data_IF_704993687443
#
_entry.id   IF_704993687443
#
_cell.length_a   1.000
_cell.length_b   1.000
_cell.length_c   1.000
_cell.angle_alpha   90.00
_cell.angle_beta   90.00
_cell.angle_gamma   90.00
#
_symmetry.space_group_name_H-M   'P 1'
#
loop_
_entity.id
_entity.type
_entity.pdbx_description
1 polymer ?
#
# COMPACT_ATOMS: atom_id res chain seq x y z
N UNK A 1 -5.20 -47.22 -37.92
CA UNK A 1 -4.93 -47.11 -36.68
C UNK A 1 -4.26 -45.19 -36.83
N UNK A 2 -4.97 -45.05 -36.04
CA UNK A 2 -4.67 -43.02 -36.51
C UNK A 2 -4.32 -43.02 -34.77
N UNK A 3 -3.46 -42.45 -34.64
CA UNK A 3 -2.85 -41.76 -33.61
C UNK A 3 -1.95 -40.27 -33.90
N UNK A 4 -3.41 -39.30 -33.87
CA UNK A 4 -2.82 -38.07 -33.63
C UNK A 4 -2.75 -37.75 -32.43
N UNK A 5 -1.23 -37.16 -32.03
CA UNK A 5 -0.64 -36.64 -30.77
C UNK A 5 -1.04 -35.27 -30.75
N UNK A 6 -2.24 -34.97 -30.01
CA UNK A 6 -2.53 -33.68 -29.31
C UNK A 6 -1.29 -33.46 -28.18
N UNK A 7 -0.76 -32.61 -29.02
CA UNK A 7 1.09 -31.67 -28.08
C UNK A 7 0.00 -30.15 -27.52
N UNK A 8 -0.59 -30.33 -26.29
CA UNK A 8 -0.28 -29.41 -25.14
C UNK A 8 -0.64 -28.16 -25.74
N UNK A 9 -1.57 -27.06 -25.40
CA UNK A 9 -1.41 -25.76 -24.60
C UNK A 9 -0.20 -25.34 -24.16
N UNK A 10 -0.03 -24.52 -24.98
CA UNK A 10 0.92 -24.05 -23.83
C UNK A 10 0.45 -23.06 -22.74
N UNK A 11 0.57 -22.91 -21.83
CA UNK A 11 0.32 -21.84 -20.66
C UNK A 11 0.69 -20.33 -20.90
N UNK A 12 0.52 -19.94 -21.46
CA UNK A 12 1.02 -18.25 -22.15
C UNK A 12 1.04 -17.33 -20.32
N UNK A 13 2.79 -17.53 -19.81
CA UNK A 13 2.81 -17.11 -18.50
C UNK A 13 2.76 -15.88 -18.57
N UNK A 14 1.19 -14.73 -18.77
CA UNK A 14 1.54 -13.43 -18.16
C UNK A 14 2.29 -12.66 -17.51
N UNK A 15 3.66 -12.71 -17.70
CA UNK A 15 4.33 -11.54 -17.16
C UNK A 15 3.51 -10.33 -16.67
N UNK A 16 3.40 -9.83 -15.06
CA UNK A 16 2.57 -9.08 -15.47
C UNK A 16 3.88 -7.92 -15.27
N UNK A 17 3.53 -6.93 -15.65
CA UNK A 17 4.30 -5.66 -15.75
C UNK A 17 4.50 -5.23 -13.93
N UNK A 18 5.77 -4.90 -13.84
CA UNK A 18 6.22 -4.80 -12.71
C UNK A 18 5.88 -3.26 -12.40
N UNK A 19 5.42 -3.00 -11.01
CA UNK A 19 4.99 -1.52 -10.88
C UNK A 19 5.50 -0.24 -10.82
N UNK A 20 4.89 0.71 -11.10
CA UNK A 20 6.05 1.80 -11.13
C UNK A 20 6.38 1.86 -10.23
N UNK A 21 8.33 2.81 -10.34
CA UNK A 21 8.72 3.39 -8.53
C UNK A 21 7.29 4.80 -7.78
N UNK A 22 6.28 5.07 -8.72
CA UNK A 22 5.26 5.78 -8.21
C UNK A 22 3.81 4.67 -7.64
N UNK A 23 3.61 3.94 -8.19
CA UNK A 23 2.65 3.12 -7.19
C UNK A 23 3.71 2.52 -5.79
N UNK A 24 5.13 2.23 -6.14
CA UNK A 24 5.26 1.57 -5.21
C UNK A 24 5.85 2.47 -3.78
N UNK A 25 5.64 3.84 -4.32
CA UNK A 25 5.98 4.73 -3.33
C UNK A 25 4.29 5.04 -2.70
N UNK A 26 3.52 4.95 -3.38
CA UNK A 26 2.19 5.27 -3.11
C UNK A 26 1.70 4.16 -2.34
N UNK A 27 2.06 2.88 -2.40
CA UNK A 27 1.71 1.83 -1.30
C UNK A 27 2.41 1.65 0.09
N UNK A 28 3.84 2.24 0.32
CA UNK A 28 4.76 2.07 1.20
C UNK A 28 3.87 3.47 1.92
N UNK A 29 3.28 4.12 0.90
CA UNK A 29 2.53 5.56 1.61
C UNK A 29 0.84 4.67 2.34
N UNK A 30 0.23 4.26 1.50
CA UNK A 30 -1.14 3.63 2.19
C UNK A 30 -1.45 2.31 3.04
N UNK A 31 -0.49 1.60 2.93
CA UNK A 31 -0.10 0.37 3.36
C UNK A 31 0.86 -0.08 4.53
N UNK A 32 0.49 -1.08 5.27
CA UNK A 32 1.48 -1.30 6.15
C UNK A 32 2.51 -2.16 5.83
N UNK A 33 3.97 -1.73 6.00
CA UNK A 33 4.59 -2.46 5.48
C UNK A 33 5.23 -3.93 6.67
N UNK A 34 3.94 -4.50 7.54
CA UNK A 34 4.43 -5.58 7.93
C UNK A 34 3.73 -6.91 7.30
N UNK A 35 1.90 -6.49 7.43
CA UNK A 35 0.62 -7.25 6.65
C UNK A 35 0.35 -6.79 5.75
N UNK A 36 0.83 -5.63 4.63
CA UNK A 36 -0.05 -5.10 3.39
C UNK A 36 -1.46 -4.68 3.81
N UNK A 37 -1.68 -4.56 5.22
CA UNK A 37 -3.25 -3.66 5.35
C UNK A 37 -3.39 -2.20 5.21
N UNK A 38 -4.21 -2.00 4.88
CA UNK A 38 -4.18 -0.58 4.24
C UNK A 38 -4.02 0.08 6.10
N UNK A 39 -3.57 1.47 5.81
CA UNK A 39 -3.62 2.40 7.39
C UNK A 39 -4.75 3.30 7.35
N UNK A 40 -4.89 3.26 8.53
CA UNK A 40 -5.89 4.22 8.94
C UNK A 40 -5.55 5.91 9.19
N UNK A 41 -5.91 6.78 8.72
CA UNK A 41 -4.90 8.45 8.64
C UNK A 41 -5.91 8.66 9.36
N UNK A 42 -5.24 9.83 10.39
CA UNK A 42 -6.27 10.62 11.69
C UNK A 42 -5.43 12.16 11.64
N UNK A 43 -6.55 13.10 11.21
CA UNK A 43 -5.52 14.27 11.29
C UNK A 43 -6.26 15.18 12.42
N UNK A 44 -5.76 15.19 13.23
CA UNK A 44 -6.38 16.30 14.41
C UNK A 44 -5.72 17.69 13.80
N UNK A 45 -6.65 18.77 13.80
CA UNK A 45 -6.23 20.38 13.89
C UNK A 45 -6.37 21.01 15.40
N UNK A 46 -5.39 21.51 15.80
CA UNK A 46 -5.32 22.28 17.51
C UNK A 46 -5.38 23.74 16.95
N UNK A 47 -6.39 23.92 16.67
CA UNK A 47 -6.66 25.49 16.54
C UNK A 47 -6.39 26.35 17.75
N UNK A 48 -5.85 25.89 18.61
CA UNK A 48 -5.41 26.35 20.26
C UNK A 48 -4.09 26.47 19.97
N UNK A 49 -3.13 26.20 19.67
CA UNK A 49 -1.66 25.57 19.12
C UNK A 49 -0.99 26.36 17.68
N UNK A 50 -2.29 26.22 16.67
CA UNK A 50 -2.37 26.48 15.25
C UNK A 50 -0.92 25.35 14.90
N UNK A 51 -1.77 24.21 15.02
CA UNK A 51 -1.07 22.93 15.29
C UNK A 51 -2.02 21.64 14.23
N UNK A 52 -1.05 20.87 13.48
CA UNK A 52 -2.15 19.93 12.83
C UNK A 52 -1.25 18.69 13.00
N UNK A 53 -1.69 17.87 13.84
CA UNK A 53 -1.10 16.31 13.94
C UNK A 53 -1.91 15.49 12.79
N UNK A 54 -1.41 14.78 11.91
CA UNK A 54 -1.39 13.90 11.47
C UNK A 54 -0.58 12.45 11.76
N UNK A 55 -1.55 11.42 11.73
CA UNK A 55 -0.89 9.88 12.24
C UNK A 55 -1.55 8.97 11.09
N UNK A 56 -0.92 7.83 10.73
CA UNK A 56 -1.43 6.65 10.16
C UNK A 56 -0.94 5.57 11.66
N UNK A 57 -2.39 4.65 11.26
CA UNK A 57 -2.29 3.04 12.13
C UNK A 57 -2.65 1.98 10.99
N UNK A 58 -1.81 1.14 11.67
CA UNK A 58 -2.61 0.01 11.18
C UNK A 58 -3.52 -0.86 12.14
N UNK A 59 -4.46 -1.53 11.90
CA UNK A 59 -5.26 -1.84 12.83
C UNK A 59 -5.40 -3.25 12.93
N UNK A 60 -4.43 -4.14 12.15
CA UNK A 60 -4.05 -5.80 12.18
C UNK A 60 -2.57 -5.32 13.45
N UNK A 61 -1.51 -5.19 12.88
CA UNK A 61 -0.64 -4.67 13.81
C UNK A 61 -0.71 -3.85 15.13
N UNK A 62 -1.31 -2.99 14.89
CA UNK A 62 -1.65 -2.42 16.19
C UNK A 62 -0.33 -1.39 16.16
N UNK A 63 0.51 -1.14 15.06
CA UNK A 63 1.72 -0.03 15.16
C UNK A 63 1.26 1.10 14.44
N UNK A 64 2.04 1.79 15.24
CA UNK A 64 1.45 3.71 14.69
C UNK A 64 3.15 4.07 13.70
N UNK A 65 2.34 4.80 12.61
CA UNK A 65 3.57 5.21 11.36
C UNK A 65 3.32 6.53 11.11
N UNK A 66 3.81 7.09 10.60
CA UNK A 66 4.02 8.54 9.99
C UNK A 66 3.00 9.84 11.26
N UNK A 67 3.95 9.33 12.16
CA UNK A 67 3.47 10.87 13.58
C UNK A 67 4.42 12.08 12.99
N UNK A 68 3.85 12.57 12.18
CA UNK A 68 3.74 14.12 11.61
C UNK A 68 2.96 15.17 12.42
N UNK A 69 4.12 16.06 12.83
CA UNK A 69 3.06 17.82 13.65
C UNK A 69 3.52 19.21 12.57
N UNK A 70 2.43 19.86 11.83
CA UNK A 70 2.72 20.66 11.59
C UNK A 70 2.12 22.01 12.34
N UNK A 71 2.54 23.19 12.29
CA UNK A 71 2.29 24.31 12.74
C UNK A 71 1.44 25.22 11.52
N UNK A 72 0.62 25.74 11.97
CA UNK A 72 -0.28 26.75 11.22
C UNK A 72 0.31 27.96 10.89
N UNK A 73 1.92 27.95 10.53
CA UNK A 73 2.51 29.50 9.85
C UNK A 73 3.30 29.34 8.85
#
# INVERSE_FOLDING_TARGET
MSSKKEVSSAELQICEPLPSHRELFLDDYTYCPLCGDELLYTHNTHFSHLEVAEEAHCQCCKIRIKNNNYRLQ
#
